data_IF_090367733198
#
_entry.id   IF_090367733198
#
_cell.length_a   1.000
_cell.length_b   1.000
_cell.length_c   1.000
_cell.angle_alpha   90.00
_cell.angle_beta   90.00
_cell.angle_gamma   90.00
#
_symmetry.space_group_name_H-M   'P 1'
#
loop_
_entity.id
_entity.type
_entity.pdbx_description
1 polymer ?
#
# COMPACT_ATOMS: atom_id res chain seq x y z
N UNK A 1 27.96 14.34 -14.12
CA UNK A 1 27.56 13.38 -12.97
C UNK A 1 26.39 12.06 -13.27
N UNK A 2 27.75 11.19 -13.32
CA UNK A 2 27.01 9.91 -13.56
C UNK A 2 26.04 9.45 -12.24
N UNK A 3 26.46 9.73 -10.79
CA UNK A 3 25.55 9.09 -9.91
C UNK A 3 24.30 10.03 -9.40
N UNK A 4 24.18 10.46 -10.25
CA UNK A 4 22.43 10.85 -9.76
C UNK A 4 21.44 10.55 -10.63
N UNK A 5 21.62 10.28 -12.27
CA UNK A 5 21.06 9.18 -12.86
C UNK A 5 20.97 7.48 -12.13
N UNK A 6 22.02 7.12 -11.45
CA UNK A 6 21.67 5.92 -10.57
C UNK A 6 20.79 5.82 -9.43
N UNK A 7 20.87 7.03 -9.00
CA UNK A 7 20.23 7.56 -7.63
C UNK A 7 18.65 7.27 -8.08
N UNK A 8 18.15 8.12 -9.53
CA UNK A 8 16.92 8.23 -9.69
C UNK A 8 16.32 7.09 -10.09
N UNK A 9 17.73 6.08 -10.58
CA UNK A 9 16.66 4.20 -11.39
C UNK A 9 16.69 3.71 -9.99
N UNK A 10 17.31 3.73 -9.14
CA UNK A 10 16.53 3.23 -7.93
C UNK A 10 15.67 3.64 -7.13
N UNK A 11 15.44 4.84 -7.17
CA UNK A 11 14.36 5.79 -6.94
C UNK A 11 13.21 5.02 -7.39
N UNK A 12 12.95 5.27 -8.52
CA UNK A 12 12.16 4.72 -9.42
C UNK A 12 12.03 3.22 -9.26
N UNK A 13 12.78 2.63 -9.01
CA UNK A 13 12.27 0.85 -8.83
C UNK A 13 11.74 0.51 -7.32
N UNK A 14 12.35 1.42 -6.35
CA UNK A 14 10.97 1.62 -5.03
C UNK A 14 9.85 2.62 -5.23
N UNK A 15 10.05 3.41 -5.83
CA UNK A 15 8.76 3.91 -6.21
C UNK A 15 7.00 3.48 -5.60
N UNK A 16 6.88 1.95 -6.14
CA UNK A 16 5.72 1.56 -5.59
C UNK A 16 5.95 1.10 -4.31
N UNK A 17 7.02 0.67 -3.72
CA UNK A 17 6.89 1.06 -2.43
C UNK A 17 7.05 1.94 -1.28
N UNK A 18 7.54 2.92 -1.91
CA UNK A 18 6.90 4.41 -1.42
C UNK A 18 5.81 4.75 -1.41
N UNK A 19 4.73 4.76 -2.58
CA UNK A 19 3.58 4.66 -2.48
C UNK A 19 2.69 3.81 -1.81
N UNK A 20 2.69 2.65 -1.32
CA UNK A 20 2.57 2.01 -0.51
C UNK A 20 2.41 2.47 0.77
N UNK A 21 3.82 3.04 1.09
CA UNK A 21 4.08 3.59 2.73
C UNK A 21 3.14 4.86 2.86
N UNK A 22 2.88 5.80 1.81
CA UNK A 22 2.29 7.61 1.84
C UNK A 22 0.67 6.20 2.23
N UNK A 23 0.35 5.72 1.40
CA UNK A 23 -0.84 5.25 1.30
C UNK A 23 -1.55 4.56 2.82
N UNK A 24 -0.78 3.90 3.24
CA UNK A 24 -0.59 3.18 4.89
C UNK A 24 -0.91 4.40 5.68
N UNK A 25 -0.12 5.49 5.51
CA UNK A 25 0.11 6.65 6.71
C UNK A 25 -1.27 7.26 6.32
N UNK A 26 -1.39 7.75 5.09
CA UNK A 26 -2.91 8.18 4.81
C UNK A 26 -4.28 7.67 5.61
N UNK A 27 -4.16 6.39 5.60
CA UNK A 27 -5.23 5.40 6.40
C UNK A 27 -5.33 5.51 7.48
N UNK A 28 -3.74 5.37 8.43
CA UNK A 28 -3.64 5.43 9.61
C UNK A 28 -4.03 6.62 10.12
N UNK A 29 -4.09 8.02 9.71
CA UNK A 29 -4.24 8.93 10.16
C UNK A 29 -5.96 9.94 9.64
N UNK A 30 -6.51 8.74 8.61
CA UNK A 30 -7.86 9.17 8.00
C UNK A 30 -9.04 8.87 9.16
N UNK A 31 -8.93 8.10 10.28
CA UNK A 31 -10.02 8.38 11.23
C UNK A 31 -9.82 9.61 12.06
N UNK A 32 -8.63 10.12 11.92
CA UNK A 32 -8.22 11.60 13.30
C UNK A 32 -8.92 12.78 12.32
N UNK A 33 -8.59 12.70 11.14
CA UNK A 33 -8.94 13.75 10.27
C UNK A 33 -10.48 13.93 9.75
N UNK A 34 -11.05 12.38 10.02
CA UNK A 34 -12.47 12.34 9.98
C UNK A 34 -13.24 13.11 11.58
N UNK A 35 -13.03 12.87 12.22
CA UNK A 35 -13.33 13.16 13.77
C UNK A 35 -12.82 14.55 13.87
N UNK A 36 -11.78 15.03 13.45
CA UNK A 36 -11.95 16.62 13.58
C UNK A 36 -12.90 17.25 13.09
N UNK A 37 -12.90 16.61 11.43
CA UNK A 37 -14.17 17.17 10.42
C UNK A 37 -15.34 17.13 10.84
N UNK A 38 -15.97 16.06 11.44
CA UNK A 38 -17.34 15.63 12.26
C UNK A 38 -17.36 16.80 13.12
N UNK A 39 -16.31 17.15 14.28
CA UNK A 39 -16.41 17.73 15.11
C UNK A 39 -16.78 19.51 14.51
N UNK A 40 -16.08 19.80 14.21
CA UNK A 40 -15.95 21.03 13.52
C UNK A 40 -17.43 21.36 12.50
N UNK A 41 -17.87 20.12 12.09
CA UNK A 41 -19.68 20.64 11.66
C UNK A 41 -20.91 20.35 12.43
N UNK A 42 -20.04 20.31 14.42
CA UNK A 42 -20.98 19.94 14.99
C UNK A 42 -21.61 18.64 15.21
N UNK A 43 -21.33 17.94 14.70
CA UNK A 43 -21.66 16.39 15.28
C UNK A 43 -21.22 16.02 16.56
N UNK A 44 -22.30 15.21 17.37
CA UNK A 44 -22.18 14.71 18.54
C UNK A 44 -20.99 13.62 18.47
N UNK A 45 -20.37 13.48 20.28
CA UNK A 45 -19.07 12.66 19.81
C UNK A 45 -19.82 11.03 19.61
N UNK A 46 -20.75 10.74 19.68
CA UNK A 46 -21.33 9.17 19.52
C UNK A 46 -21.46 9.14 17.94
N UNK A 47 -21.45 9.75 17.04
CA UNK A 47 -21.79 9.92 15.88
C UNK A 47 -20.39 9.75 15.50
N UNK A 48 -19.15 10.79 15.81
CA UNK A 48 -17.92 10.55 15.38
C UNK A 48 -17.14 9.15 16.13
N UNK A 49 -17.38 8.56 17.05
CA UNK A 49 -16.73 7.54 17.91
C UNK A 49 -17.51 6.44 16.49
N UNK A 50 -18.56 6.50 16.57
CA UNK A 50 -19.11 5.56 15.43
C UNK A 50 -18.48 5.57 14.00
N UNK A 51 -18.47 6.32 13.51
CA UNK A 51 -17.87 6.96 12.00
C UNK A 51 -16.96 6.49 12.64
N UNK A 52 -15.66 6.70 13.24
CA UNK A 52 -14.26 6.67 13.60
C UNK A 52 -14.09 5.25 13.72
N UNK A 53 -14.57 4.42 14.26
CA UNK A 53 -14.77 2.93 14.06
C UNK A 53 -15.57 2.15 12.96
N UNK A 54 -16.41 2.95 12.01
CA UNK A 54 -15.94 1.90 11.36
C UNK A 54 -14.91 2.53 10.07
N UNK A 55 -14.76 3.68 9.79
CA UNK A 55 -13.20 3.95 9.09
C UNK A 55 -12.05 3.26 9.75
N UNK A 56 -11.95 2.81 10.95
CA UNK A 56 -10.82 1.64 11.53
C UNK A 56 -11.00 1.05 11.30
N UNK A 57 -12.14 -0.14 11.19
CA UNK A 57 -12.28 -1.28 10.66
C UNK A 57 -12.09 -1.05 9.00
N UNK A 58 -12.44 -0.05 7.71
CA UNK A 58 -12.12 -0.36 6.53
C UNK A 58 -10.38 0.13 6.40
N UNK A 59 -9.83 0.57 7.38
CA UNK A 59 -8.27 1.14 7.19
C UNK A 59 -7.93 -0.32 7.29
N UNK A 60 -7.86 -1.06 8.62
CA UNK A 60 -7.31 -2.15 8.78
C UNK A 60 -7.72 -3.36 7.53
N UNK A 61 -8.94 -3.40 7.11
CA UNK A 61 -9.01 -3.90 5.97
C UNK A 61 -7.90 -4.08 4.59
N UNK A 62 -8.15 -2.51 4.74
CA UNK A 62 -7.79 -2.31 3.57
C UNK A 62 -5.85 -2.38 3.60
N UNK A 63 -5.33 -2.23 4.91
CA UNK A 63 -3.93 -2.50 4.86
C UNK A 63 -3.59 -3.65 4.91
N UNK A 64 -4.26 -4.76 5.43
CA UNK A 64 -4.11 -5.82 5.78
C UNK A 64 -4.02 -6.51 4.14
N UNK A 65 -4.71 -6.16 2.92
CA UNK A 65 -4.66 -6.50 2.15
C UNK A 65 -3.27 -5.64 1.21
N UNK A 66 -3.12 -4.83 1.28
CA UNK A 66 -1.69 -3.83 1.15
C UNK A 66 -0.84 -4.44 1.84
N UNK A 67 -0.32 -4.87 2.99
CA UNK A 67 0.67 -5.86 3.36
C UNK A 67 0.47 -7.26 3.12
N UNK A 68 -0.43 -7.91 2.66
CA UNK A 68 -0.49 -9.09 2.16
C UNK A 68 0.02 -9.04 0.63
N UNK A 69 -0.11 -8.15 0.11
CA UNK A 69 0.41 -8.19 -1.07
C UNK A 69 1.85 -7.59 -1.70
N UNK A 70 2.43 -6.98 -0.20
CA UNK A 70 3.87 -6.82 -0.48
C UNK A 70 4.59 -8.22 0.28
N UNK A 71 3.96 -8.74 1.35
CA UNK A 71 4.96 -9.16 2.14
C UNK A 71 4.79 -10.60 1.66
N UNK A 72 3.63 -11.13 0.85
CA UNK A 72 4.00 -12.64 -0.20
C UNK A 72 4.57 -11.88 -1.41
N UNK A 73 5.36 -11.94 -1.60
CA UNK A 73 6.29 -11.75 -3.00
C UNK A 73 5.18 -12.65 -4.06
N UNK A 74 4.31 -11.68 -5.00
CA UNK A 74 4.23 -12.53 -5.84
C UNK A 74 5.10 -13.21 -6.59
N UNK A 75 5.46 -14.51 -6.37
CA UNK A 75 6.45 -15.58 -7.28
C UNK A 75 5.98 -15.01 -9.04
N UNK A 76 6.23 -13.99 -9.30
CA UNK A 76 6.45 -13.64 -10.77
C UNK A 76 7.24 -14.86 -11.20
N UNK A 77 5.82 -15.76 -12.40
CA UNK A 77 7.01 -17.05 -12.83
C UNK A 77 8.10 -17.29 -13.65
N UNK A 78 8.92 -17.66 -12.52
CA UNK A 78 9.90 -18.01 -13.14
C UNK A 78 9.93 -19.32 -13.50
N UNK A 79 8.59 -19.65 -14.91
CA UNK A 79 7.79 -20.72 -15.64
C UNK A 79 8.09 -20.24 -17.02
N UNK A 80 8.79 -19.16 -17.15
CA UNK A 80 9.61 -19.05 -18.80
C UNK A 80 10.61 -19.38 -19.17
N UNK A 81 12.02 -19.68 -18.05
CA UNK A 81 13.56 -20.62 -17.84
C UNK A 81 12.92 -21.63 -18.14
N UNK A 82 11.95 -22.86 -17.89
CA UNK A 82 11.77 -23.77 -17.96
C UNK A 82 11.47 -24.63 -19.06
N UNK A 83 10.70 -24.06 -19.84
CA UNK A 83 10.36 -24.35 -21.07
C UNK A 83 11.24 -23.83 -22.12
N UNK A 84 12.34 -23.76 -22.24
CA UNK A 84 13.55 -23.23 -23.15
C UNK A 84 14.34 -24.50 -22.62
N UNK A 85 14.75 -24.90 -21.96
CA UNK A 85 15.08 -26.23 -21.62
C UNK A 85 14.83 -27.40 -22.19
N UNK A 86 13.54 -27.49 -22.44
CA UNK A 86 13.17 -28.91 -22.67
C UNK A 86 12.64 -28.98 -24.16
N UNK A 87 13.10 -27.65 -25.33
CA UNK A 87 13.09 -27.68 -26.52
C UNK A 87 14.41 -27.72 -26.87
N UNK A 88 15.31 -27.76 -26.45
CA UNK A 88 16.98 -28.06 -26.79
C UNK A 88 17.20 -29.79 -26.83
N UNK A 89 16.19 -30.41 -26.44
CA UNK A 89 16.82 -31.57 -25.83
C UNK A 89 15.18 -33.21 -26.63
N UNK A 90 15.11 -32.39 -28.16
CA UNK A 90 14.22 -33.13 -28.73
C UNK A 90 14.51 -32.77 -30.41
#
# INVERSE_FOLDING_TARGET
MPSIKKELGYIKASFSQILIGILLVGLTTSGLSLAIFLRFAGFNGTIIAFAGITIEVISIIISYLLLRRYVIPKEEGSNNSIKKVKTKLK
#
